data_IF_810428995980
#
_entry.id   IF_810428995980
#
_cell.length_a   1.000
_cell.length_b   1.000
_cell.length_c   1.000
_cell.angle_alpha   90.00
_cell.angle_beta   90.00
_cell.angle_gamma   90.00
#
_symmetry.space_group_name_H-M   'P 1'
#
loop_
_entity.id
_entity.type
_entity.pdbx_description
1 polymer ?
#
# COMPACT_ATOMS: atom_id res chain seq x y z
N UNK A 1 21.85 3.80 11.27
CA UNK A 1 21.57 2.91 11.71
C UNK A 1 20.19 2.17 11.14
N UNK A 2 20.07 0.67 11.39
CA UNK A 2 19.02 0.02 10.88
C UNK A 2 17.66 -0.43 11.61
N UNK A 3 17.89 -0.20 12.96
CA UNK A 3 16.81 0.06 13.70
C UNK A 3 15.40 1.19 13.41
N UNK A 4 16.06 2.39 12.72
CA UNK A 4 15.71 3.63 12.60
C UNK A 4 14.82 3.62 11.05
N UNK A 5 15.36 3.26 10.31
CA UNK A 5 14.93 2.30 9.11
C UNK A 5 13.57 1.91 9.34
N UNK A 6 13.45 0.43 10.05
CA UNK A 6 12.69 -0.25 10.54
C UNK A 6 11.47 0.12 11.27
N UNK A 7 11.91 1.46 12.12
CA UNK A 7 10.74 1.62 13.00
C UNK A 7 9.86 2.90 11.69
N UNK A 8 10.56 3.67 10.79
CA UNK A 8 10.03 4.99 10.01
C UNK A 8 9.14 3.54 8.73
N UNK A 9 9.59 2.45 8.85
CA UNK A 9 9.27 1.81 7.81
C UNK A 9 7.81 1.33 8.42
N UNK A 10 7.71 1.11 9.71
CA UNK A 10 6.51 0.70 10.30
C UNK A 10 5.69 1.60 10.60
N UNK A 11 6.29 2.59 11.32
CA UNK A 11 4.95 4.09 11.03
C UNK A 11 4.46 4.73 10.01
N UNK A 12 5.15 4.15 8.56
CA UNK A 12 4.55 4.33 7.07
C UNK A 12 3.52 3.90 6.74
N UNK A 13 3.49 1.77 6.97
CA UNK A 13 2.56 1.45 6.71
C UNK A 13 1.33 1.40 8.12
N UNK A 14 1.64 1.72 8.93
CA UNK A 14 0.70 2.06 9.53
C UNK A 14 -0.47 3.07 9.36
N UNK A 15 0.04 4.19 8.73
CA UNK A 15 -0.07 5.09 8.14
C UNK A 15 -1.40 4.96 7.25
N UNK A 16 -0.20 4.61 6.36
CA UNK A 16 -1.44 3.76 5.22
C UNK A 16 -2.61 2.70 5.51
N UNK A 17 -2.26 1.96 6.79
CA UNK A 17 -3.75 1.25 7.26
C UNK A 17 -4.79 2.27 7.69
N UNK A 18 -4.63 3.33 8.50
CA UNK A 18 -5.16 4.40 9.05
C UNK A 18 -6.24 5.13 7.73
N UNK A 19 -5.38 5.37 6.94
CA UNK A 19 -5.85 6.17 5.18
C UNK A 19 -6.67 5.07 4.40
N UNK A 20 -6.87 3.61 4.94
CA UNK A 20 -7.63 2.91 4.38
C UNK A 20 -8.71 3.05 4.99
N UNK A 21 -8.04 3.07 6.19
CA UNK A 21 -10.23 2.90 7.26
C UNK A 21 -10.72 4.35 6.99
N UNK A 22 -9.72 5.69 7.36
CA UNK A 22 -10.68 6.66 6.75
C UNK A 22 -11.09 6.89 5.89
N UNK A 23 -10.54 6.44 4.62
CA UNK A 23 -11.05 6.32 3.36
C UNK A 23 -12.64 5.45 3.28
N UNK A 24 -12.57 4.47 3.99
CA UNK A 24 -13.49 3.30 4.13
C UNK A 24 -14.77 4.08 5.01
N UNK A 25 -14.61 4.87 5.93
CA UNK A 25 -15.59 5.92 6.71
C UNK A 25 -16.21 7.29 6.08
N UNK A 26 -15.29 7.61 5.29
CA UNK A 26 -15.25 8.75 4.34
C UNK A 26 -16.73 8.59 3.43
N UNK A 27 -16.49 7.54 2.58
CA UNK A 27 -16.89 7.10 1.35
C UNK A 27 -17.84 5.70 2.06
N UNK A 28 -18.18 5.48 2.88
CA UNK A 28 -18.93 4.48 3.57
C UNK A 28 -18.68 2.74 2.53
N UNK A 29 -18.10 2.87 1.36
CA UNK A 29 -17.37 1.78 0.80
C UNK A 29 -16.25 1.10 0.80
N UNK A 30 -15.95 0.12 2.10
CA UNK A 30 -14.73 -0.31 2.01
C UNK A 30 -14.80 -0.96 1.06
N UNK A 31 -15.91 -2.16 0.54
CA UNK A 31 -15.93 -3.26 -0.65
C UNK A 31 -15.35 -2.93 -2.14
N UNK A 32 -15.90 -1.12 -2.37
CA UNK A 32 -15.06 -0.35 -3.46
C UNK A 32 -13.94 -0.05 -3.42
N UNK A 33 -13.52 0.54 -2.03
CA UNK A 33 -12.04 0.49 -2.23
C UNK A 33 -11.30 -0.61 -2.25
N UNK A 34 -11.79 -1.82 -1.45
CA UNK A 34 -11.20 -3.03 -1.80
C UNK A 34 -10.69 -3.74 -2.94
N UNK A 35 -11.60 -3.17 -3.62
CA UNK A 35 -11.77 -3.40 -5.51
C UNK A 35 -11.04 -2.84 -6.18
N UNK A 36 -10.52 -1.65 -5.58
CA UNK A 36 -10.44 -0.55 -6.42
C UNK A 36 -8.52 -0.88 -6.00
N UNK A 37 -8.15 -1.24 -4.85
CA UNK A 37 -6.75 -1.91 -4.94
C UNK A 37 -6.51 -3.40 -5.76
N UNK A 38 -7.43 -4.00 -5.81
CA UNK A 38 -7.39 -4.96 -5.88
C UNK A 38 -7.00 -4.54 -8.12
N UNK A 39 -7.70 -3.59 -8.18
CA UNK A 39 -7.93 -3.12 -9.62
C UNK A 39 -6.14 -2.50 -10.28
N UNK A 40 -5.67 -1.71 -9.43
CA UNK A 40 -4.47 -1.26 -8.82
C UNK A 40 -3.44 -1.88 -8.85
N UNK A 41 -3.14 -3.28 -8.22
CA UNK A 41 -2.70 -4.08 -8.34
C UNK A 41 -2.58 -4.67 -9.58
N UNK A 42 -3.39 -5.10 -10.42
CA UNK A 42 -3.46 -5.75 -11.19
C UNK A 42 -2.57 -4.64 -12.55
N UNK A 43 -2.08 -3.67 -12.32
CA UNK A 43 -2.05 -2.80 -13.26
C UNK A 43 -0.84 -2.97 -13.82
N UNK A 44 -0.03 -2.36 -15.15
CA UNK A 44 1.14 -2.32 -15.99
C UNK A 44 2.39 -1.81 -14.46
N UNK A 45 3.32 -2.29 -14.26
CA UNK A 45 4.69 -1.84 -13.86
C UNK A 45 4.55 -0.83 -14.56
N UNK A 46 5.59 0.84 -14.26
CA UNK A 46 5.79 1.78 -14.37
C UNK A 46 6.96 1.28 -14.53
N UNK A 47 7.46 1.82 -15.73
CA UNK A 47 9.04 1.54 -16.13
C UNK A 47 10.00 2.98 -15.94
N UNK A 48 8.91 4.03 -15.73
CA UNK A 48 9.59 5.22 -15.34
C UNK A 48 9.23 5.79 -13.84
N UNK A 49 8.89 4.85 -12.87
CA UNK A 49 9.08 5.11 -11.49
C UNK A 49 10.22 4.61 -11.13
N UNK A 50 10.60 5.76 -10.41
CA UNK A 50 12.20 5.94 -9.65
C UNK A 50 11.63 6.12 -8.39
N UNK A 51 13.25 5.30 -7.55
CA UNK A 51 12.79 4.99 -5.86
C UNK A 51 12.15 6.46 -5.59
N UNK A 52 13.12 7.29 -6.00
CA UNK A 52 11.85 8.99 -5.07
C UNK A 52 10.67 8.73 -5.64
N UNK A 53 10.59 8.32 -6.48
CA UNK A 53 9.16 9.27 -6.62
C UNK A 53 8.40 7.66 -5.95
N UNK A 54 8.34 6.88 -5.58
CA UNK A 54 8.07 5.06 -5.25
C UNK A 54 6.85 5.79 -4.07
N UNK A 55 7.04 6.55 -3.49
CA UNK A 55 6.28 6.98 -1.98
C UNK A 55 5.06 7.76 -2.53
N UNK A 56 4.78 8.61 -4.17
CA UNK A 56 3.60 9.44 -4.30
C UNK A 56 2.40 8.01 -4.64
N UNK A 57 3.08 6.74 -5.12
CA UNK A 57 2.42 5.88 -5.66
C UNK A 57 0.93 5.46 -4.52
N UNK A 58 -0.01 4.85 -5.33
CA UNK A 58 -1.15 4.11 -3.87
C UNK A 58 -0.37 2.39 -3.95
N UNK A 59 0.01 2.00 -4.76
CA UNK A 59 0.81 0.77 -4.78
C UNK A 59 2.44 0.92 -5.45
N UNK A 60 2.72 -0.72 -4.77
CA UNK A 60 4.29 -0.40 -5.46
C UNK A 60 3.99 -0.63 -6.60
N UNK A 61 4.99 0.83 -7.78
CA UNK A 61 4.93 0.91 -8.81
C UNK A 61 5.81 -0.19 -9.69
N UNK A 62 6.82 -1.37 -9.29
CA UNK A 62 7.47 -2.13 -9.58
C UNK A 62 6.05 -3.78 -9.66
N UNK A 63 6.64 -4.55 -10.74
CA UNK A 63 5.85 -5.86 -10.38
C UNK A 63 6.27 -6.66 -9.20
N UNK A 64 5.39 -7.55 -8.88
CA UNK A 64 5.09 -8.47 -7.98
C UNK A 64 5.87 -9.53 -7.68
N UNK A 65 7.31 -9.67 -8.25
CA UNK A 65 8.09 -10.70 -8.23
C UNK A 65 9.69 -9.77 -7.31
N UNK A 66 9.48 -8.12 -7.10
CA UNK A 66 10.59 -8.48 -6.29
C UNK A 66 10.61 -8.35 -5.14
N UNK A 67 11.07 -9.39 -4.22
CA UNK A 67 11.44 -9.97 -2.68
C UNK A 67 12.07 -8.80 -1.84
N UNK A 68 12.10 -7.23 -2.87
CA UNK A 68 12.54 -6.23 -1.88
C UNK A 68 11.38 -5.78 -1.25
N UNK A 69 10.60 -6.30 -0.66
CA UNK A 69 9.49 -6.16 0.30
C UNK A 69 9.80 -5.41 1.82
N UNK A 70 11.49 -5.13 1.61
CA UNK A 70 12.31 -4.63 2.97
C UNK A 70 12.78 -3.16 2.36
N UNK A 71 11.87 -2.30 1.04
CA UNK A 71 12.18 -1.37 1.30
C UNK A 71 10.80 -0.66 0.62
N UNK A 72 9.63 -1.38 0.57
CA UNK A 72 8.24 -1.09 0.35
C UNK A 72 7.92 -0.03 1.50
N UNK A 73 8.04 1.59 1.21
CA UNK A 73 7.21 1.99 2.05
C UNK A 73 5.76 1.84 1.96
N UNK A 74 4.87 1.46 1.70
CA UNK A 74 3.75 0.53 1.57
C UNK A 74 3.38 -0.74 2.15
N UNK A 75 2.53 -0.99 2.53
CA UNK A 75 1.57 -2.81 3.11
C UNK A 75 1.83 -3.25 1.88
N UNK A 76 2.25 -4.85 1.88
CA UNK A 76 1.31 -5.38 0.95
C UNK A 76 -0.27 -5.18 0.82
N UNK A 77 -0.70 -4.93 -0.71
CA UNK A 77 -1.74 -4.59 -1.00
C UNK A 77 -2.68 -5.39 -0.49
N UNK A 78 -2.26 -6.98 -0.66
CA UNK A 78 -3.24 -8.34 -0.13
C UNK A 78 -3.71 -8.00 1.07
N UNK A 79 -2.84 -7.27 2.10
CA UNK A 79 -3.16 -7.35 3.75
C UNK A 79 -4.11 -5.86 3.67
N UNK A 80 -3.98 -4.83 2.69
CA UNK A 80 -5.04 -3.71 3.01
C UNK A 80 -6.33 -4.23 2.74
N UNK A 81 -6.30 -4.91 1.37
CA UNK A 81 -7.83 -5.73 1.06
C UNK A 81 -8.63 -6.34 1.59
N UNK A 82 -7.86 -7.30 2.23
CA UNK A 82 -7.87 -8.34 3.71
C UNK A 82 -8.88 -7.71 4.58
N UNK A 83 -7.94 -6.67 5.19
CA UNK A 83 -8.28 -5.21 6.27
C UNK A 83 -9.80 -4.64 6.34
N UNK A 84 -9.83 -4.10 4.29
CA UNK A 84 -10.93 -3.45 4.12
C UNK A 84 -11.95 -4.78 3.93
N UNK A 85 -11.83 -5.20 3.43
CA UNK A 85 -13.34 -6.33 3.58
C UNK A 85 -13.72 -7.25 4.70
N UNK A 86 -12.70 -7.15 5.78
CA UNK A 86 -12.98 -7.34 7.00
C UNK A 86 -14.11 -6.21 7.82
N UNK A 87 -13.91 -4.65 7.52
CA UNK A 87 -14.80 -4.12 8.46
C UNK A 87 -13.60 -3.15 8.93
N UNK A 88 -12.51 -3.31 8.59
CA UNK A 88 -11.63 -2.30 9.44
C UNK A 88 -10.74 -3.10 10.72
#
# INVERSE_FOLDING_TARGET
PIVAKLLQLAISRLRDFLADSAGALLTLDPVGLAAALEKIAQGPALQTAGRATAHLFIANPWQRHDWTHLFSTHPPVAERIRRLRAGG
#
